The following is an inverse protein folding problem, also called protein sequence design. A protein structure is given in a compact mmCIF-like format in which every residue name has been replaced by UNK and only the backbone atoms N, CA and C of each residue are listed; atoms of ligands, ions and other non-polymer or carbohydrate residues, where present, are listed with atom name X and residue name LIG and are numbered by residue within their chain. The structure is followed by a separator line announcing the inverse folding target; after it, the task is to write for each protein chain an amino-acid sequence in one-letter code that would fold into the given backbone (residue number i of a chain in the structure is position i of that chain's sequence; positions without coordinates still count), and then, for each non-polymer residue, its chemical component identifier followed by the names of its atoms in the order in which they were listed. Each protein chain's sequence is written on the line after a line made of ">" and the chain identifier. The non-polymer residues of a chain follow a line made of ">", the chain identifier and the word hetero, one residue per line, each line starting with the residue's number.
data_IF_664584754670
#
_entry.id   IF_664584754670
#
_cell.length_a   1.000
_cell.length_b   1.000
_cell.length_c   1.000
_cell.angle_alpha   90.00
_cell.angle_beta   90.00
_cell.angle_gamma   90.00
#
_symmetry.space_group_name_H-M   'P 1'
#
loop_
_entity.id
_entity.type
_entity.pdbx_description
1 polymer ?
#
# COMPACT_ATOMS: atom_id res chain seq x y z
N UNK A 1 17.92 15.48 13.44
CA UNK A 1 17.01 15.40 13.00
C UNK A 1 17.09 15.62 11.24
N UNK A 2 16.87 15.69 10.90
CA UNK A 2 16.18 16.03 9.26
C UNK A 2 15.42 16.51 8.98
N UNK A 3 14.83 17.99 8.66
CA UNK A 3 14.00 18.67 8.83
C UNK A 3 13.49 18.26 6.85
N UNK A 4 14.26 17.54 6.10
CA UNK A 4 13.75 17.23 5.22
C UNK A 4 13.32 15.66 5.34
N UNK A 5 13.01 14.77 6.01
CA UNK A 5 12.73 14.29 6.04
C UNK A 5 11.32 13.55 6.00
N UNK A 6 10.61 12.92 4.80
CA UNK A 6 9.12 12.85 5.34
C UNK A 6 8.55 12.61 6.50
N UNK A 7 7.30 13.25 6.93
CA UNK A 7 6.49 12.50 7.82
C UNK A 7 5.13 11.98 6.86
N UNK A 8 4.27 11.53 7.81
CA UNK A 8 3.38 10.33 7.17
C UNK A 8 2.14 11.72 7.19
N UNK A 9 2.32 12.85 7.98
CA UNK A 9 1.35 13.59 7.43
C UNK A 9 1.66 14.40 6.42
N UNK A 10 3.09 14.34 5.46
CA UNK A 10 3.07 14.79 4.30
C UNK A 10 2.63 13.91 3.12
N UNK A 11 1.96 12.82 3.40
CA UNK A 11 1.74 11.90 2.44
C UNK A 11 -0.18 12.01 2.51
N UNK A 12 -0.37 13.07 3.28
CA UNK A 12 -1.69 13.11 3.30
C UNK A 12 -2.83 13.32 1.37
N UNK A 13 -3.50 12.43 1.41
CA UNK A 13 -3.75 12.48 0.57
C UNK A 13 -3.16 12.06 -1.15
N UNK A 14 -1.69 11.53 -1.18
CA UNK A 14 -0.85 11.61 -1.59
C UNK A 14 -1.23 10.04 -2.70
N UNK A 15 -1.87 9.07 -2.15
CA UNK A 15 -2.25 8.11 -2.59
C UNK A 15 -3.90 7.87 -2.98
N UNK A 16 -4.54 8.84 -3.18
CA UNK A 16 -5.80 8.93 -3.66
C UNK A 16 -6.10 9.07 -4.65
N UNK A 17 -4.94 9.54 -5.53
CA UNK A 17 -4.60 9.33 -7.36
C UNK A 17 -4.37 8.37 -7.56
N UNK A 18 -5.13 7.38 -8.37
CA UNK A 18 -4.39 6.15 -9.51
C UNK A 18 -2.88 6.58 -10.20
N UNK A 19 -2.80 7.41 -10.78
CA UNK A 19 -1.36 7.67 -10.98
C UNK A 19 -0.09 7.36 -10.03
N UNK A 20 -0.61 8.09 -9.24
CA UNK A 20 0.30 8.03 -7.87
C UNK A 20 0.78 6.63 -7.21
N UNK A 21 -0.24 5.87 -7.34
CA UNK A 21 -0.59 4.86 -7.16
C UNK A 21 1.18 3.84 -7.66
N UNK A 22 0.38 3.83 -9.24
CA UNK A 22 0.87 3.36 -10.08
C UNK A 22 2.68 3.63 -9.88
N UNK A 23 3.11 4.93 -9.55
CA UNK A 23 4.38 5.68 -8.90
C UNK A 23 4.78 4.82 -8.06
N UNK A 24 4.02 4.63 -6.92
CA UNK A 24 4.72 3.78 -5.90
C UNK A 24 4.81 2.39 -6.22
N UNK A 25 4.20 1.77 -6.52
CA UNK A 25 4.53 0.28 -7.31
C UNK A 25 5.29 -0.11 -8.27
N UNK A 26 5.82 1.24 -9.01
CA UNK A 26 6.96 1.13 -9.71
C UNK A 26 8.56 1.32 -8.84
N UNK A 27 7.91 2.14 -7.93
CA UNK A 27 9.32 2.21 -6.92
C UNK A 27 9.58 1.52 -5.89
N UNK A 28 8.51 1.23 -5.09
CA UNK A 28 8.51 -0.45 -5.00
C UNK A 28 9.14 -1.74 -5.21
N UNK A 29 9.21 -1.88 -6.73
CA UNK A 29 9.52 -2.86 -7.21
C UNK A 29 11.33 -2.43 -7.69
N UNK A 30 11.30 -1.28 -7.82
CA UNK A 30 12.76 -0.71 -7.57
C UNK A 30 13.76 -0.91 -6.61
N UNK A 31 12.96 -0.84 -5.66
CA UNK A 31 13.56 -0.80 -4.01
C UNK A 31 13.76 -2.27 -3.16
N UNK A 32 12.38 -3.10 -4.21
CA UNK A 32 12.37 -4.50 -3.20
C UNK A 32 12.09 -5.70 -4.25
N UNK A 33 12.93 -5.49 -4.62
CA UNK A 33 13.43 -7.13 -6.07
C UNK A 33 11.84 -7.07 -6.28
N UNK A 34 11.27 -6.14 -7.35
CA UNK A 34 10.02 -6.60 -7.73
C UNK A 34 8.84 -7.11 -7.52
N UNK A 35 8.71 -6.65 -6.29
CA UNK A 35 7.76 -6.89 -4.78
C UNK A 35 5.92 -6.75 -5.13
N UNK A 36 6.17 -5.69 -6.17
CA UNK A 36 4.44 -5.50 -6.56
C UNK A 36 4.07 -6.13 -7.43
N UNK A 37 5.52 -6.15 -8.46
CA UNK A 37 4.94 -7.31 -9.73
C UNK A 37 4.63 -9.07 -9.16
N UNK A 38 5.47 -9.05 -8.31
CA UNK A 38 5.34 -10.48 -7.54
C UNK A 38 4.06 -10.39 -7.25
N UNK A 39 3.59 -9.56 -6.35
CA UNK A 39 2.16 -9.37 -5.51
C UNK A 39 1.24 -10.05 -6.56
N UNK A 40 1.17 -9.11 -7.32
CA UNK A 40 -0.13 -9.14 -8.31
C UNK A 40 0.09 -10.43 -9.48
N UNK A 41 1.26 -11.22 -9.94
CA UNK A 41 1.48 -12.20 -10.35
C UNK A 41 1.01 -13.73 -9.76
N UNK A 42 1.26 -13.33 -8.19
CA UNK A 42 0.84 -14.38 -7.15
C UNK A 42 -1.03 -14.04 -7.22
N UNK A 43 -1.51 -12.88 -7.50
CA UNK A 43 -2.73 -13.20 -6.93
C UNK A 43 -3.18 -11.68 -7.79
N UNK A 44 -3.42 -12.45 -9.18
CA UNK A 44 -3.67 -11.53 -10.22
C UNK A 44 -5.15 -10.49 -9.82
N UNK A 45 -6.06 -11.01 -9.32
CA UNK A 45 -7.37 -10.71 -9.23
C UNK A 45 -6.85 -9.09 -8.04
N UNK A 46 -5.99 -8.94 -7.20
CA UNK A 46 -5.13 -7.62 -6.96
C UNK A 46 -5.46 -6.45 -7.56
N UNK A 47 -6.45 -5.46 -7.33
CA UNK A 47 -6.40 -4.32 -8.26
C UNK A 47 -4.97 -3.21 -7.59
N UNK A 48 -4.80 -2.59 -8.34
CA UNK A 48 -3.53 -1.48 -8.21
C UNK A 48 -3.70 -0.79 -6.66
N UNK A 49 -4.75 -0.60 -6.67
CA UNK A 49 -5.02 0.34 -4.91
C UNK A 49 -4.47 -0.82 -3.86
N UNK A 50 -5.30 -2.23 -4.00
CA UNK A 50 -5.52 -3.42 -2.79
C UNK A 50 -3.63 -3.60 -2.80
N UNK A 51 -2.78 -3.77 -4.30
CA UNK A 51 -1.65 -3.88 -4.14
C UNK A 51 -0.53 -3.05 -3.58
N UNK A 52 -1.36 -1.36 -3.34
CA UNK A 52 -0.11 -0.66 -3.08
C UNK A 52 -0.53 -0.77 -0.89
N UNK A 53 -1.73 -1.21 -0.79
CA UNK A 53 -2.06 -1.83 0.21
C UNK A 53 -1.43 -2.31 1.14
N UNK A 54 -1.09 -4.15 0.41
CA UNK A 54 0.05 -4.21 0.40
C UNK A 54 1.25 -4.07 1.00
N UNK A 55 1.62 -3.45 -0.03
CA UNK A 55 3.05 -2.84 -0.10
C UNK A 55 3.73 -2.35 1.34
N UNK A 56 2.38 -1.35 1.36
CA UNK A 56 2.07 -0.77 2.99
C UNK A 56 2.32 -1.26 4.01
N UNK A 57 1.53 -2.46 4.06
CA UNK A 57 1.57 -3.30 5.55
C UNK A 57 2.69 -4.00 5.69
N UNK A 58 3.33 -4.15 4.02
CA UNK A 58 4.57 -4.79 4.42
C UNK A 58 6.29 -4.04 5.10
N UNK A 59 5.82 -2.32 4.67
CA UNK A 59 6.61 -1.82 5.11
C UNK A 59 6.09 -1.36 6.50
N UNK A 60 5.28 -1.93 7.36
CA UNK A 60 4.72 -2.13 9.01
C UNK A 60 4.26 -0.03 8.78
N UNK A 61 3.78 0.29 7.76
CA UNK A 61 3.29 1.28 7.74
C UNK A 61 1.58 1.58 8.48
N UNK A 62 1.42 2.20 9.51
CA UNK A 62 0.40 2.14 10.56
C UNK A 62 -0.64 2.23 9.67
N UNK A 63 -1.89 1.66 10.24
CA UNK A 63 -3.47 1.88 9.58
C UNK A 63 -3.35 3.25 9.08
N UNK A 64 -3.74 4.23 10.80
CA UNK A 64 -3.79 5.52 10.90
C UNK A 64 -3.57 6.07 9.56
N UNK A 65 -1.99 6.07 9.59
CA UNK A 65 -1.44 7.12 8.17
C UNK A 65 -1.80 6.66 6.90
N UNK A 66 -1.72 4.96 6.90
CA UNK A 66 -2.32 4.52 4.96
C UNK A 66 -3.99 5.40 4.68
N UNK A 67 -4.77 4.87 6.36
CA UNK A 67 -6.09 5.77 5.71
C UNK A 67 -5.97 7.90 5.12
N UNK A 68 -5.09 8.28 6.13
CA UNK A 68 -4.47 9.75 5.75
C UNK A 68 -3.69 9.75 4.45
N UNK A 69 -3.18 8.56 3.58
CA UNK A 69 -2.49 8.76 2.55
C UNK A 69 -3.73 8.29 1.49
N UNK A 70 -4.52 7.44 2.08
CA UNK A 70 -5.75 7.33 0.58
C UNK A 70 -7.37 8.14 1.08
N UNK A 71 -7.11 9.21 1.86
CA UNK A 71 -8.25 9.66 2.24
C UNK A 71 -9.40 8.65 2.62
N UNK A 72 -9.31 8.01 3.14
CA UNK A 72 -10.09 6.87 3.79
C UNK A 72 -10.00 6.90 4.98
N UNK A 73 -11.40 6.38 5.84
CA UNK A 73 -11.50 6.14 7.23
C UNK A 73 -10.07 4.89 7.66
N UNK A 74 -9.87 4.68 9.01
CA UNK A 74 -9.19 4.26 9.67
C UNK A 74 -10.04 1.99 9.35
N UNK A 75 -11.51 2.23 9.98
CA UNK A 75 -12.17 1.65 9.48
C UNK A 75 -12.01 0.38 8.46
N UNK A 76 -11.99 1.56 7.17
CA UNK A 76 -12.07 0.83 6.58
C UNK A 76 -10.44 0.13 5.67
N UNK A 77 -9.72 0.78 6.00
CA UNK A 77 -8.28 -0.05 6.05
C UNK A 77 -7.95 -1.52 6.80
N UNK A 78 -8.95 -1.23 8.09
CA UNK A 78 -8.61 -1.94 8.80
C UNK A 78 -9.33 -3.28 8.17
N UNK A 79 -10.28 -3.19 7.37
CA UNK A 79 -11.28 -4.03 6.62
C UNK A 79 -10.69 -4.57 5.80
N UNK A 80 -10.19 -3.57 5.10
CA UNK A 80 -9.47 -3.82 3.46
C UNK A 80 -8.14 -4.54 4.01
N UNK A 81 -7.30 -4.85 5.25
CA UNK A 81 -6.26 -5.44 5.33
C UNK A 81 -6.84 -7.37 5.67
N UNK A 82 -7.73 -7.08 6.63
CA UNK A 82 -8.76 -8.56 6.77
C UNK A 82 -8.64 -9.42 5.51
N UNK A 83 -9.37 -8.33 4.22
CA UNK A 83 -9.74 -9.02 3.30
C UNK A 83 -8.59 -9.81 2.07
N UNK A 84 -7.63 -8.73 2.72
CA UNK A 84 -6.23 -8.99 1.69
C UNK A 84 -5.33 -10.10 2.36
N UNK A 85 -5.33 -10.33 3.48
CA UNK A 85 -4.78 -11.45 4.53
C UNK A 85 -5.76 -12.67 4.07
N UNK A 86 -7.06 -12.71 3.67
CA UNK A 86 -7.65 -14.07 3.40
C UNK A 86 -7.27 -14.22 2.23
N UNK A 87 -7.16 -13.13 1.19
CA UNK A 87 -6.90 -13.38 -0.06
C UNK A 87 -5.44 -14.07 -0.27
N UNK A 88 -4.57 -13.90 0.71
CA UNK A 88 -3.02 -13.60 0.42
C UNK A 88 -2.80 -15.31 1.24
N UNK A 89 -3.71 -16.05 2.17
CA UNK A 89 -3.82 -17.27 3.04
C UNK A 89 -4.45 -18.11 2.28
N UNK A 90 -5.07 -17.86 1.05
CA UNK A 90 -5.81 -18.59 0.10
C UNK A 90 -5.22 -18.90 -1.00
N UNK A 91 -3.82 -18.41 -1.27
CA UNK A 91 -2.91 -18.85 -1.91
C UNK A 91 -1.92 -19.79 -1.46
N UNK A 92 -1.69 -20.04 -0.27
CA UNK A 92 -0.48 -20.70 0.42
C UNK A 92 -0.82 -22.13 0.80
#
# INVERSE_FOLDING_TARGET
>A
DNPHAPQPKDYTNLMSDAGQQVIFLKEMDYCFNNFATGLQQLIPDLTIEETAYCCLFHLNIRTSDIAEMFSRSKSTISSRRKRLEAKINAKN
#
